data_IF_559351785551
#
_entry.id   IF_559351785551
#
_cell.length_a   1.000
_cell.length_b   1.000
_cell.length_c   1.000
_cell.angle_alpha   90.00
_cell.angle_beta   90.00
_cell.angle_gamma   90.00
#
_symmetry.space_group_name_H-M   'P 1'
#
loop_
_entity.id
_entity.type
_entity.pdbx_description
1 polymer ?
#
# COMPACT_ATOMS: atom_id res chain seq x y z
N UNK A 1 6.51 3.48 -8.90
CA UNK A 1 6.26 1.82 -8.70
C UNK A 1 7.33 1.15 -9.45
N UNK A 2 7.26 0.09 -8.33
CA UNK A 2 8.90 -0.77 -8.61
C UNK A 2 8.94 -1.76 -9.14
N UNK A 3 7.20 -2.52 -9.26
CA UNK A 3 6.79 -3.55 -9.74
C UNK A 3 5.74 -3.78 -9.84
N UNK A 4 4.81 -4.34 -10.44
CA UNK A 4 2.96 -5.21 -10.78
C UNK A 4 2.77 -5.82 -9.31
N UNK A 5 1.71 -5.65 -9.16
CA UNK A 5 1.27 -6.33 -7.77
C UNK A 5 0.44 -7.44 -8.20
N UNK A 6 0.48 -8.65 -7.85
CA UNK A 6 -0.24 -9.45 -7.33
C UNK A 6 -1.57 -9.43 -6.15
N UNK A 7 -1.57 -9.00 -5.42
CA UNK A 7 -2.83 -8.23 -4.21
C UNK A 7 -3.72 -7.68 -5.73
N UNK A 8 -4.90 -8.45 -4.71
CA UNK A 8 -6.39 -8.04 -5.14
C UNK A 8 -7.03 -7.76 -3.76
N UNK A 9 -7.50 -6.42 -3.90
CA UNK A 9 -7.81 -5.46 -2.83
C UNK A 9 -9.39 -5.57 -3.04
N UNK A 10 -10.57 -6.21 -2.14
CA UNK A 10 -11.84 -5.97 -1.74
C UNK A 10 -11.95 -5.12 -0.74
N UNK A 11 -12.81 -3.91 -1.44
CA UNK A 11 -13.07 -3.22 -0.89
C UNK A 11 -14.46 -2.82 -0.54
N UNK A 12 -14.80 -2.08 0.76
CA UNK A 12 -16.22 -2.27 1.16
C UNK A 12 -17.35 -1.88 0.05
N UNK A 13 -17.41 -1.64 -0.55
CA UNK A 13 -18.29 -1.71 -1.80
C UNK A 13 -17.97 -3.04 -2.43
N UNK A 14 -17.63 -4.00 -1.84
CA UNK A 14 -17.26 -5.28 -2.87
C UNK A 14 -16.72 -5.41 -4.03
N UNK A 15 -16.26 -4.29 -4.40
CA UNK A 15 -15.08 -4.07 -5.74
C UNK A 15 -14.14 -5.01 -5.76
N UNK A 16 -13.96 -5.24 -6.35
CA UNK A 16 -12.18 -5.99 -6.89
C UNK A 16 -11.50 -5.42 -7.91
N UNK A 17 -10.28 -4.68 -6.94
CA UNK A 17 -9.06 -3.98 -7.66
C UNK A 17 -8.07 -4.65 -7.33
N UNK A 18 -7.22 -4.69 -8.54
CA UNK A 18 -5.66 -5.10 -8.38
C UNK A 18 -5.15 -3.73 -7.66
N UNK A 19 -4.09 -3.96 -7.27
CA UNK A 19 -2.97 -3.00 -6.44
C UNK A 19 -2.46 -2.39 -8.02
N UNK A 20 -2.12 -1.03 -7.77
CA UNK A 20 -1.26 -0.24 -9.42
C UNK A 20 0.13 -1.30 -9.57
N UNK A 21 0.51 -1.44 -8.00
CA UNK A 21 2.04 -2.09 -7.71
C UNK A 21 2.68 -1.88 -6.63
N UNK A 22 3.76 -2.09 -6.33
CA UNK A 22 4.58 -1.98 -5.25
C UNK A 22 5.68 -1.17 -5.13
N UNK A 23 5.88 -0.57 -4.11
CA UNK A 23 6.66 0.31 -3.74
C UNK A 23 7.98 -0.20 -3.04
N UNK A 24 8.95 -0.33 -2.88
CA UNK A 24 9.99 -0.96 -2.20
C UNK A 24 10.96 0.00 -1.49
N UNK A 25 11.57 -0.52 -0.18
CA UNK A 25 12.33 0.26 0.91
C UNK A 25 12.05 1.67 1.38
N UNK A 26 10.63 1.86 1.12
CA UNK A 26 10.75 3.45 1.47
C UNK A 26 10.44 3.34 3.06
N UNK A 27 11.10 4.49 3.23
CA UNK A 27 11.62 5.29 4.34
C UNK A 27 10.04 5.80 5.53
N UNK A 28 9.72 4.86 5.77
CA UNK A 28 8.73 5.53 6.93
C UNK A 28 9.52 6.13 7.98
N UNK A 29 8.80 7.55 8.73
CA UNK A 29 9.03 8.15 10.21
C UNK A 29 8.08 7.23 11.01
N UNK A 30 8.10 7.02 12.27
CA UNK A 30 7.12 6.68 12.88
C UNK A 30 7.86 7.15 14.81
N UNK A 31 7.44 8.08 15.36
CA UNK A 31 7.57 8.59 16.21
C UNK A 31 9.10 8.91 16.42
N UNK A 32 9.92 9.27 15.27
CA UNK A 32 11.35 9.66 15.35
C UNK A 32 12.36 8.09 14.61
N UNK A 33 11.61 7.09 14.70
CA UNK A 33 12.24 5.58 14.29
C UNK A 33 11.82 5.34 13.01
N UNK A 34 13.25 5.38 12.57
CA UNK A 34 13.16 5.16 10.44
C UNK A 34 13.17 3.71 10.17
N UNK A 35 11.76 3.48 9.53
CA UNK A 35 11.72 2.37 9.09
C UNK A 35 11.13 1.86 7.88
N UNK A 36 11.66 0.54 7.21
CA UNK A 36 12.19 0.21 6.08
C UNK A 36 10.58 -0.42 5.61
N UNK A 37 10.21 0.05 5.11
CA UNK A 37 8.71 -0.71 4.11
C UNK A 37 8.29 -1.01 3.22
N UNK A 38 7.46 -1.86 2.75
CA UNK A 38 6.78 -2.62 1.07
C UNK A 38 5.85 -1.76 1.12
N UNK A 39 5.42 -1.00 0.34
CA UNK A 39 3.99 -0.69 0.32
C UNK A 39 3.49 -1.14 -1.12
N UNK A 40 1.74 -1.71 -1.22
CA UNK A 40 1.09 -1.63 -2.10
C UNK A 40 0.40 0.20 -2.39
N UNK A 41 0.08 0.24 -3.76
CA UNK A 41 0.29 1.51 -4.39
C UNK A 41 -1.08 1.01 -4.95
N UNK A 42 -2.49 1.90 -4.44
CA UNK A 42 -3.75 1.55 -4.88
C UNK A 42 -4.46 2.57 -5.44
N UNK A 43 -5.42 2.51 -6.22
CA UNK A 43 -6.02 3.25 -6.90
C UNK A 43 -7.15 4.10 -5.77
N UNK A 44 -6.71 4.98 -5.47
CA UNK A 44 -8.06 5.76 -4.64
C UNK A 44 -8.50 7.58 -4.64
N UNK A 45 -9.60 7.36 -4.37
CA UNK A 45 -9.66 9.20 -4.40
C UNK A 45 -9.39 9.79 -3.15
N UNK A 46 -9.20 8.70 -2.21
CA UNK A 46 -8.75 9.06 -1.01
C UNK A 46 -7.02 9.24 -0.56
N UNK A 47 -6.68 10.51 0.22
CA UNK A 47 -5.40 10.40 0.32
C UNK A 47 -4.84 10.09 1.41
N UNK A 48 -4.82 8.27 1.61
CA UNK A 48 -4.77 7.89 2.96
C UNK A 48 -3.70 6.47 2.68
N UNK A 49 -2.81 6.35 4.01
CA UNK A 49 -1.84 5.09 4.42
C UNK A 49 -2.54 4.43 5.24
N UNK A 50 -2.94 3.03 4.58
CA UNK A 50 -3.35 1.81 5.52
C UNK A 50 -2.13 1.16 6.05
N UNK A 51 -2.22 1.04 7.31
CA UNK A 51 -1.24 0.09 7.93
C UNK A 51 -1.66 -1.07 8.49
N UNK A 52 -1.51 -2.07 7.66
CA UNK A 52 -2.46 -3.74 8.37
C UNK A 52 -1.26 -4.41 9.26
N UNK A 53 -1.74 -5.15 9.98
CA UNK A 53 -0.63 -6.23 10.83
C UNK A 53 -0.21 -7.25 10.22
N UNK A 54 -0.51 -7.71 9.39
CA UNK A 54 -0.19 -8.79 8.74
C UNK A 54 -0.04 -10.26 10.17
#
# INVERSE_FOLDING_TARGET
IDEPSQIIIVTANRQRERALGTIKNVLLIIQGILIKMTFQVIDSTDQTLLLGID
#
